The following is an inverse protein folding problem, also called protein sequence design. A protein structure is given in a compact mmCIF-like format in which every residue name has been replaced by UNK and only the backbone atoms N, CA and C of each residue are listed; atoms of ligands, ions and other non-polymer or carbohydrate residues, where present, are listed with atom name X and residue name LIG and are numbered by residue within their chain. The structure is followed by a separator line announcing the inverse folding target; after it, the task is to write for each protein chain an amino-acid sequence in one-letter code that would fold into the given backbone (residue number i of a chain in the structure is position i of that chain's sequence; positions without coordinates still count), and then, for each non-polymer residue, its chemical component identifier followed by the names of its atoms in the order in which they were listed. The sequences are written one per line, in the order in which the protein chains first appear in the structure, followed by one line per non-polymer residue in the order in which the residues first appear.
data_IF_340644091027
#
_entry.id   IF_340644091027
#
_cell.length_a   1.000
_cell.length_b   1.000
_cell.length_c   1.000
_cell.angle_alpha   90.00
_cell.angle_beta   90.00
_cell.angle_gamma   90.00
#
_symmetry.space_group_name_H-M   'P 1'
#
loop_
_entity.id
_entity.type
_entity.pdbx_description
1 polymer ?
#
# COMPACT_ATOMS: atom_id res chain seq x y z
N UNK A 1 21.44 9.12 33.26
CA UNK A 1 21.08 8.50 34.71
C UNK A 1 19.79 7.35 34.09
N UNK A 2 20.71 6.10 34.57
CA UNK A 2 20.27 4.44 33.73
C UNK A 2 18.93 4.25 33.92
N UNK A 3 18.43 3.56 33.12
CA UNK A 3 16.93 2.82 32.72
C UNK A 3 16.13 1.88 33.78
N UNK A 4 17.60 1.30 34.50
CA UNK A 4 17.65 0.15 35.37
C UNK A 4 17.00 0.19 36.67
N UNK A 5 17.04 1.54 37.27
CA UNK A 5 16.53 2.28 38.12
C UNK A 5 14.68 2.03 38.15
N UNK A 6 14.07 2.28 36.95
CA UNK A 6 12.82 2.54 36.38
C UNK A 6 12.13 1.11 36.84
N UNK A 7 12.57 0.02 36.24
CA UNK A 7 12.36 -1.65 36.46
C UNK A 7 12.32 -1.67 37.75
N UNK A 8 13.04 -1.46 38.48
CA UNK A 8 13.27 -1.92 39.40
C UNK A 8 12.13 -1.54 40.75
N UNK A 9 12.01 0.02 40.57
CA UNK A 9 10.45 0.65 41.01
C UNK A 9 9.14 -0.30 40.60
N UNK A 10 8.94 0.08 39.43
CA UNK A 10 7.65 -0.31 39.24
C UNK A 10 7.55 -2.11 39.43
N UNK A 11 8.26 -2.87 39.94
CA UNK A 11 8.62 -4.60 39.85
C UNK A 11 7.83 -4.25 41.24
N UNK A 12 8.76 -3.68 42.13
CA UNK A 12 8.32 -3.50 43.86
C UNK A 12 7.01 -2.97 44.03
N UNK A 13 6.34 -1.81 43.32
CA UNK A 13 5.10 -1.46 43.41
C UNK A 13 3.98 -2.72 43.21
N UNK A 14 4.41 -3.88 42.85
CA UNK A 14 2.89 -4.85 41.61
C UNK A 14 3.27 -6.51 42.38
N UNK A 15 4.04 -6.32 43.16
CA UNK A 15 4.37 -7.39 43.71
C UNK A 15 4.64 -8.82 43.36
N UNK A 16 5.04 -8.44 42.18
CA UNK A 16 5.51 -9.83 41.28
C UNK A 16 6.91 -10.53 41.46
N UNK A 17 7.28 -11.45 42.41
CA UNK A 17 8.43 -12.43 41.89
C UNK A 17 8.87 -13.11 41.00
N UNK A 18 9.83 -12.90 40.15
CA UNK A 18 10.33 -14.02 38.86
C UNK A 18 9.50 -14.20 38.05
N UNK A 19 9.58 -13.43 36.84
CA UNK A 19 9.16 -13.85 35.39
C UNK A 19 10.97 -13.34 34.88
N UNK A 20 11.99 -13.81 33.90
CA UNK A 20 12.54 -13.73 32.68
C UNK A 20 11.63 -12.36 31.93
N UNK A 21 12.91 -11.40 32.01
CA UNK A 21 12.56 -10.63 31.07
C UNK A 21 12.52 -10.48 29.21
N UNK A 22 11.40 -10.83 28.74
CA UNK A 22 11.46 -11.01 26.87
C UNK A 22 12.93 -9.81 26.60
N UNK A 23 13.64 -10.20 25.48
CA UNK A 23 14.80 -9.65 25.03
C UNK A 23 14.42 -9.29 23.80
N UNK A 24 13.89 -7.46 23.89
CA UNK A 24 13.28 -6.63 22.89
C UNK A 24 13.96 -5.78 22.92
N UNK A 25 14.81 -6.20 21.50
CA UNK A 25 15.95 -5.39 21.07
C UNK A 25 15.95 -5.44 19.38
N UNK A 26 15.20 -6.15 18.81
CA UNK A 26 15.18 -6.85 16.87
C UNK A 26 13.98 -5.73 16.58
N UNK A 27 13.02 -5.78 16.92
CA UNK A 27 11.83 -5.20 16.37
C UNK A 27 11.71 -3.35 15.83
N UNK A 28 12.50 -2.60 16.64
CA UNK A 28 12.30 -1.41 16.98
C UNK A 28 13.72 -0.61 15.64
N UNK A 29 14.24 -1.05 15.38
CA UNK A 29 15.69 -0.85 14.64
C UNK A 29 15.03 -0.88 12.97
N UNK A 30 14.32 -2.23 13.10
CA UNK A 30 13.95 -2.45 11.15
C UNK A 30 12.72 -1.88 11.12
N UNK A 31 12.07 -1.24 11.85
CA UNK A 31 11.04 -0.40 11.41
C UNK A 31 11.30 1.05 11.23
N UNK A 32 12.32 1.65 11.91
CA UNK A 32 12.74 3.00 12.07
C UNK A 32 13.79 2.78 10.90
N UNK A 33 14.36 1.50 10.16
CA UNK A 33 15.35 1.78 9.16
C UNK A 33 14.53 1.69 7.83
N UNK A 34 13.51 0.92 7.88
CA UNK A 34 12.20 1.18 6.55
C UNK A 34 11.57 2.17 6.42
N UNK A 35 11.53 3.18 7.49
CA UNK A 35 11.33 4.65 7.44
C UNK A 35 12.52 5.94 6.92
N UNK A 36 13.80 5.42 6.66
CA UNK A 36 14.73 6.38 6.80
C UNK A 36 15.27 5.72 5.03
N UNK A 37 15.30 4.37 4.48
CA UNK A 37 15.51 4.05 3.27
C UNK A 37 15.34 4.80 2.04
N UNK A 38 14.10 5.54 1.96
CA UNK A 38 13.40 6.39 1.13
C UNK A 38 14.03 7.64 0.83
N UNK A 39 15.06 7.84 1.63
CA UNK A 39 16.19 9.07 1.11
C UNK A 39 17.38 9.44 1.03
N UNK A 40 17.33 7.49 0.77
CA UNK A 40 19.16 7.52 -0.26
C UNK A 40 19.62 6.56 -0.79
N UNK A 41 19.38 6.65 -1.98
CA UNK A 41 19.82 5.80 -3.14
C UNK A 41 21.08 5.66 -3.50
N UNK A 42 21.68 3.88 -2.83
CA UNK A 42 22.56 3.36 -4.37
C UNK A 42 23.82 3.70 -3.06
N UNK A 43 23.86 1.97 -2.97
CA UNK A 43 25.27 1.05 -2.80
C UNK A 43 25.19 -0.09 -2.80
N UNK A 44 25.79 -1.19 -3.54
CA UNK A 44 25.82 -2.67 -3.64
C UNK A 44 27.16 -3.10 -2.39
N UNK A 45 26.49 -4.33 -1.66
CA UNK A 45 27.93 -4.69 -1.75
C UNK A 45 27.78 -6.47 -2.26
N UNK A 46 29.39 -6.49 -2.72
CA UNK A 46 30.06 -7.72 -3.04
C UNK A 46 29.57 -9.05 -2.12
N UNK A 47 29.97 -10.27 -3.08
CA UNK A 47 30.19 -11.07 -2.79
C UNK A 47 30.76 -11.77 -1.56
N UNK A 48 30.13 -13.23 -1.17
CA UNK A 48 31.21 -13.89 -0.31
C UNK A 48 30.49 -15.33 -0.48
N UNK A 49 31.27 -16.11 -1.19
CA UNK A 49 31.42 -17.80 -1.44
C UNK A 49 31.30 -18.71 -0.04
N UNK A 50 31.35 -19.73 0.58
CA UNK A 50 30.24 -21.09 0.30
C UNK A 50 29.75 -21.40 1.43
N UNK A 51 29.05 -22.85 0.75
CA UNK A 51 29.15 -24.17 1.80
C UNK A 51 28.16 -24.86 1.13
N UNK A 52 28.51 -25.92 0.25
CA UNK A 52 27.71 -26.70 -0.17
C UNK A 52 26.98 -27.94 1.21
N UNK A 53 25.89 -28.48 1.19
CA UNK A 53 25.65 -29.27 2.49
C UNK A 53 24.47 -30.56 0.87
N UNK A 54 25.05 -31.29 0.93
CA UNK A 54 24.40 -32.25 0.17
C UNK A 54 23.33 -33.21 0.86
N UNK A 55 21.74 -33.01 0.20
CA UNK A 55 21.18 -33.96 1.15
C UNK A 55 20.16 -34.33 -0.83
N UNK A 56 20.43 -35.94 -0.46
CA UNK A 56 19.92 -37.05 -1.59
C UNK A 56 18.40 -36.67 -1.34
N UNK A 57 17.61 -35.68 -1.70
CA UNK A 57 16.20 -35.87 -2.02
C UNK A 57 15.62 -36.39 -3.28
N UNK A 58 15.02 -37.27 -3.89
CA UNK A 58 14.35 -37.39 -4.92
C UNK A 58 13.64 -35.75 -5.62
N UNK A 59 14.13 -35.65 -6.64
CA UNK A 59 13.30 -34.05 -7.33
C UNK A 59 12.27 -33.99 -7.50
N UNK A 60 11.31 -33.70 -6.31
CA UNK A 60 10.12 -33.15 -6.30
C UNK A 60 10.06 -32.05 -7.44
N UNK A 61 9.21 -32.29 -8.18
CA UNK A 61 8.98 -31.59 -9.41
C UNK A 61 8.00 -30.18 -9.16
N UNK A 62 8.97 -29.25 -9.09
CA UNK A 62 8.56 -27.73 -8.39
C UNK A 62 7.34 -27.51 -9.33
N UNK A 63 6.42 -28.05 -9.14
CA UNK A 63 5.07 -27.29 -9.79
C UNK A 63 5.23 -25.49 -9.33
N UNK A 64 5.69 -25.07 -10.45
CA UNK A 64 5.84 -23.95 -11.05
C UNK A 64 4.13 -23.64 -11.51
N UNK A 65 3.57 -22.59 -11.01
CA UNK A 65 2.38 -22.66 -11.29
C UNK A 65 2.41 -21.83 -13.11
N UNK A 66 1.51 -22.67 -14.12
CA UNK A 66 1.50 -21.88 -15.41
C UNK A 66 0.94 -20.36 -15.01
N UNK A 67 2.08 -19.71 -14.78
CA UNK A 67 1.39 -18.39 -14.56
C UNK A 67 1.31 -17.63 -16.32
N UNK A 68 -0.09 -17.27 -16.68
CA UNK A 68 0.09 -17.15 -18.09
C UNK A 68 1.00 -15.96 -18.12
N UNK A 69 1.37 -15.97 -19.27
CA UNK A 69 2.34 -15.19 -20.14
C UNK A 69 2.10 -13.48 -19.45
N UNK A 70 2.47 -12.73 -18.93
CA UNK A 70 2.17 -11.41 -18.07
C UNK A 70 1.54 -10.48 -19.69
N UNK A 71 1.06 -10.26 -19.62
CA UNK A 71 0.34 -9.35 -20.67
C UNK A 71 1.39 -7.57 -20.22
N UNK A 72 2.13 -7.13 -21.64
CA UNK A 72 3.12 -6.11 -21.28
C UNK A 72 1.79 -4.81 -20.23
N UNK A 73 3.01 -4.42 -19.91
CA UNK A 73 2.39 -2.81 -19.52
C UNK A 73 2.50 -1.91 -20.40
N UNK A 74 1.32 -1.60 -20.18
CA UNK A 74 0.80 -0.74 -22.01
C UNK A 74 0.34 0.64 -21.22
N UNK A 75 1.33 1.81 -21.20
CA UNK A 75 0.63 2.76 -19.80
C UNK A 75 -0.20 3.42 -20.75
N UNK A 76 -0.18 3.85 -21.76
CA UNK A 76 -1.30 4.07 -22.79
C UNK A 76 -2.82 3.61 -23.33
N UNK A 77 -2.74 2.28 -22.64
CA UNK A 77 -4.35 1.75 -22.56
C UNK A 77 -4.93 1.99 -21.23
N UNK A 78 -4.52 2.74 -20.31
CA UNK A 78 -5.34 2.72 -19.05
C UNK A 78 -6.35 4.28 -19.13
N UNK A 79 -7.36 3.74 -19.09
CA UNK A 79 -8.37 4.85 -18.89
C UNK A 79 -8.16 5.86 -18.35
N UNK A 80 -8.52 7.00 -18.45
CA UNK A 80 -9.08 8.22 -17.29
C UNK A 80 -10.75 8.58 -17.50
N UNK A 81 -10.84 8.19 -16.36
CA UNK A 81 -12.51 7.54 -15.95
C UNK A 81 -12.98 9.49 -15.52
N UNK A 82 -13.10 10.17 -16.45
CA UNK A 82 -14.38 11.35 -16.51
C UNK A 82 -15.89 11.75 -16.51
N UNK A 83 -16.44 10.26 -16.80
CA UNK A 83 -18.05 10.25 -16.42
C UNK A 83 -18.45 9.20 -15.37
N UNK A 84 -19.49 9.46 -15.12
CA UNK A 84 -20.04 8.77 -14.57
C UNK A 84 -20.82 7.50 -14.46
N UNK A 85 -21.11 7.62 -15.64
CA UNK A 85 -21.73 6.10 -16.29
C UNK A 85 -20.40 5.23 -16.45
N UNK A 86 -19.46 5.70 -16.74
CA UNK A 86 -18.11 4.93 -17.31
C UNK A 86 -17.87 4.06 -15.27
N UNK A 87 -17.55 5.24 -14.88
CA UNK A 87 -17.55 4.58 -13.00
C UNK A 87 -17.95 3.92 -13.18
N UNK A 88 -19.38 3.72 -13.25
CA UNK A 88 -20.84 2.65 -12.86
C UNK A 88 -20.45 0.97 -13.57
N UNK A 89 -20.00 1.36 -14.95
CA UNK A 89 -19.42 0.37 -15.79
C UNK A 89 -18.22 -0.59 -14.99
N UNK A 90 -17.32 0.18 -14.35
CA UNK A 90 -16.27 -0.26 -13.80
C UNK A 90 -16.25 -0.60 -12.46
N UNK A 91 -17.22 -0.33 -11.90
CA UNK A 91 -17.66 -0.61 -10.84
C UNK A 91 -18.70 -2.57 -10.60
N UNK A 92 -19.87 -2.19 -11.72
CA UNK A 92 -20.50 -3.62 -11.86
C UNK A 92 -19.66 -4.72 -12.87
N UNK A 93 -18.72 -4.76 -13.33
CA UNK A 93 -17.38 -5.43 -13.17
C UNK A 93 -16.26 -5.93 -12.37
N UNK A 94 -16.11 -5.36 -11.31
CA UNK A 94 -15.49 -5.03 -10.22
C UNK A 94 -16.42 -6.17 -9.05
N UNK A 95 -17.74 -6.03 -8.94
CA UNK A 95 -18.60 -6.73 -8.36
C UNK A 95 -18.95 -7.77 -8.96
N UNK A 96 -19.19 -7.96 -9.88
CA UNK A 96 -19.19 -9.31 -10.87
C UNK A 96 -17.73 -9.99 -11.06
N UNK A 97 -16.76 -9.57 -10.87
CA UNK A 97 -15.98 -10.57 -10.59
C UNK A 97 -15.37 -10.41 -9.09
N UNK A 98 -15.81 -10.57 -8.01
CA UNK A 98 -15.89 -10.31 -6.72
C UNK A 98 -14.20 -10.29 -6.24
N UNK A 99 -13.99 -9.30 -6.99
CA UNK A 99 -12.26 -8.25 -6.75
C UNK A 99 -12.21 -7.20 -7.54
N UNK A 100 -11.23 -6.61 -6.96
CA UNK A 100 -10.87 -5.25 -7.70
C UNK A 100 -9.10 -5.04 -6.78
N UNK A 101 -8.21 -4.14 -7.61
CA UNK A 101 -6.90 -3.81 -7.47
C UNK A 101 -7.56 -2.13 -6.86
N UNK A 102 -7.29 -1.10 -6.18
CA UNK A 102 -7.85 0.45 -5.97
C UNK A 102 -6.35 0.80 -5.02
N UNK A 103 -6.18 2.06 -5.59
CA UNK A 103 -4.88 3.20 -4.47
C UNK A 103 -5.77 4.36 -4.74
N UNK A 104 -5.71 5.49 -4.40
CA UNK A 104 -6.28 6.58 -3.61
C UNK A 104 -4.56 7.43 -3.95
N UNK A 105 -5.19 8.14 -4.56
CA UNK A 105 -3.88 9.72 -4.73
C UNK A 105 -4.30 11.01 -4.50
N UNK A 106 -3.09 11.47 -3.63
CA UNK A 106 -3.30 12.92 -2.33
C UNK A 106 -2.45 13.58 -2.92
N UNK A 107 -3.00 15.10 -2.15
CA UNK A 107 -2.30 16.35 -2.00
C UNK A 107 -1.55 15.77 -0.85
N UNK A 108 -1.00 14.75 -0.32
CA UNK A 108 -0.21 14.99 1.38
C UNK A 108 0.37 13.22 1.39
N UNK A 109 1.06 13.17 2.40
CA UNK A 109 1.79 11.94 2.80
C UNK A 109 0.74 11.75 4.56
N UNK A 110 0.36 12.22 4.86
CA UNK A 110 -0.60 12.18 5.87
C UNK A 110 -2.13 12.36 5.45
N UNK A 111 -2.60 10.69 6.04
CA UNK A 111 -3.87 10.39 5.08
C UNK A 111 -4.84 11.22 6.87
N UNK A 112 -4.65 11.91 7.81
CA UNK A 112 -5.73 12.29 8.24
C UNK A 112 -5.94 14.02 7.70
N UNK A 113 -4.45 14.66 6.99
CA UNK A 113 -4.85 16.14 6.76
C UNK A 113 -4.55 15.90 5.32
N UNK A 114 -4.43 14.85 4.70
CA UNK A 114 -4.69 14.37 3.06
C UNK A 114 -6.27 15.00 2.30
N UNK A 115 -6.12 15.58 1.08
CA UNK A 115 -7.36 15.58 0.65
C UNK A 115 -7.11 14.51 -0.88
N UNK A 116 -8.31 13.54 -1.13
CA UNK A 116 -8.00 12.99 -2.49
C UNK A 116 -8.08 14.01 -3.14
N UNK A 117 -7.30 13.18 -4.32
CA UNK A 117 -7.09 13.65 -5.75
C UNK A 117 -7.64 12.87 -6.59
N UNK A 118 -7.58 11.27 -6.29
CA UNK A 118 -8.20 10.45 -7.22
C UNK A 118 -8.12 9.16 -6.94
N UNK A 119 -9.22 8.26 -7.33
CA UNK A 119 -8.75 6.83 -7.35
C UNK A 119 -8.32 5.97 -8.40
N UNK A 120 -7.50 5.25 -8.33
CA UNK A 120 -7.61 4.11 -9.36
C UNK A 120 -8.12 2.59 -9.64
N UNK A 121 -8.44 1.75 -10.17
CA UNK A 121 -9.16 0.95 -9.92
C UNK A 121 -8.04 -0.04 -11.40
N UNK A 122 -8.11 -1.75 -11.25
CA UNK A 122 -7.45 -2.61 -12.04
C UNK A 122 -8.48 -3.81 -12.07
N UNK A 123 -9.01 -3.88 -12.62
CA UNK A 123 -9.74 -4.95 -13.36
C UNK A 123 -9.20 -6.27 -13.13
N UNK A 124 -7.84 -6.26 -14.40
CA UNK A 124 -7.06 -7.46 -14.45
C UNK A 124 -5.90 -6.84 -14.97
N UNK A 125 -4.62 -7.70 -15.29
CA UNK A 125 -3.40 -7.61 -15.77
C UNK A 125 -3.77 -6.91 -17.41
N UNK A 126 -3.77 -5.48 -17.18
CA UNK A 126 -3.89 -4.37 -17.84
C UNK A 126 -4.46 -3.74 -18.29
N UNK A 127 -6.08 -3.90 -17.71
CA UNK A 127 -6.85 -3.32 -17.23
C UNK A 127 -7.18 -2.25 -16.40
N UNK A 128 -6.45 -1.26 -16.19
CA UNK A 128 -6.84 -0.35 -15.19
C UNK A 128 -6.93 0.88 -15.78
N UNK A 129 -7.80 1.80 -14.78
CA UNK A 129 -8.22 3.07 -14.68
C UNK A 129 -7.65 3.92 -13.96
N UNK A 130 -8.00 5.52 -13.89
CA UNK A 130 -7.64 6.52 -13.19
C UNK A 130 -9.11 7.55 -12.97
N UNK A 131 -9.59 7.48 -11.76
CA UNK A 131 -10.80 8.37 -11.69
C UNK A 131 -10.27 9.78 -10.72
N UNK A 132 -9.78 10.44 -11.98
CA UNK A 132 -9.39 12.25 -11.16
C UNK A 132 -10.86 12.88 -10.47
N UNK A 133 -10.58 13.42 -9.35
CA UNK A 133 -11.67 13.87 -8.05
C UNK A 133 -11.28 15.49 -7.60
N UNK A 134 -9.72 15.58 -7.96
CA UNK A 134 -9.80 17.06 -7.14
C UNK A 134 -8.51 17.83 -7.77
N UNK A 135 -8.30 17.43 -9.04
CA UNK A 135 -7.29 18.20 -9.85
C UNK A 135 -7.84 19.49 -10.25
N UNK A 136 -6.52 20.26 -10.23
CA UNK A 136 -6.48 21.74 -10.07
C UNK A 136 -6.81 22.70 -8.88
N UNK A 137 -7.21 21.83 -7.57
CA UNK A 137 -7.39 22.57 -6.56
C UNK A 137 -6.48 23.81 -5.87
N UNK A 138 -5.16 23.56 -5.91
CA UNK A 138 -4.02 23.97 -5.54
C UNK A 138 -3.69 24.54 -6.38
N UNK A 139 -4.29 25.28 -7.56
CA UNK A 139 -3.80 26.34 -8.82
C UNK A 139 -3.87 27.78 -8.12
N UNK A 140 -3.75 28.60 -7.92
CA UNK A 140 -4.25 29.93 -7.28
C UNK A 140 -4.20 30.97 -9.08
N UNK A 141 -4.46 30.24 -9.73
CA UNK A 141 -4.28 31.19 -10.72
C UNK A 141 -6.08 31.04 -11.12
N UNK A 142 -6.67 32.22 -11.20
CA UNK A 142 -8.16 32.17 -11.46
C UNK A 142 -8.70 32.07 -13.24
N UNK A 143 -7.62 32.06 -13.40
CA UNK A 143 -7.84 31.57 -14.94
C UNK A 143 -7.38 30.35 -15.48
N UNK A 144 -6.93 29.51 -14.93
CA UNK A 144 -6.69 28.18 -15.06
C UNK A 144 -7.72 27.17 -15.15
N UNK A 145 -8.11 26.80 -16.41
CA UNK A 145 -9.40 25.69 -16.57
C UNK A 145 -9.10 24.39 -15.46
N UNK A 146 -9.90 24.37 -14.68
CA UNK A 146 -10.11 22.83 -14.12
C UNK A 146 -10.39 22.00 -15.19
N UNK A 147 -9.46 20.94 -15.61
CA UNK A 147 -9.82 19.19 -16.25
C UNK A 147 -10.85 18.72 -15.58
N UNK A 148 -11.95 18.86 -16.88
CA UNK A 148 -12.75 17.28 -16.57
C UNK A 148 -12.87 16.43 -15.50
N UNK A 149 -13.51 16.38 -14.80
CA UNK A 149 -13.50 15.55 -13.61
C UNK A 149 -15.03 14.50 -12.83
N UNK A 150 -15.35 14.40 -12.18
CA UNK A 150 -16.44 13.40 -12.03
C UNK A 150 -16.73 14.42 -10.24
N UNK A 151 -17.53 14.77 -9.84
CA UNK A 151 -17.92 15.30 -8.92
C UNK A 151 -17.58 14.14 -7.56
N UNK A 152 -17.17 14.77 -6.37
CA UNK A 152 -16.33 13.82 -5.51
C UNK A 152 -17.83 13.07 -4.81
N UNK A 153 -19.16 13.66 -4.43
CA UNK A 153 -20.29 13.17 -3.89
C UNK A 153 -20.70 11.84 -5.36
N UNK A 154 -20.54 12.25 -6.69
CA UNK A 154 -20.73 11.11 -7.32
C UNK A 154 -20.11 10.11 -7.34
N UNK A 155 -19.05 10.28 -7.13
CA UNK A 155 -17.76 9.07 -7.35
C UNK A 155 -18.13 8.49 -5.93
N UNK A 156 -18.23 8.79 -4.68
CA UNK A 156 -18.94 8.29 -3.31
C UNK A 156 -19.86 7.71 -3.57
N UNK A 157 -20.84 7.82 -4.65
CA UNK A 157 -22.15 7.35 -4.50
C UNK A 157 -21.92 6.03 -4.86
N UNK A 158 -21.71 6.03 -6.28
CA UNK A 158 -20.48 5.03 -7.18
C UNK A 158 -20.06 3.80 -6.43
N UNK A 159 -19.15 4.29 -5.53
CA UNK A 159 -17.95 3.71 -5.41
C UNK A 159 -17.96 3.25 -3.78
N UNK A 160 -19.08 3.75 -3.03
CA UNK A 160 -19.29 3.16 -1.48
C UNK A 160 -20.09 1.61 -1.24
N UNK A 161 -20.97 1.36 -2.08
CA UNK A 161 -21.35 0.45 -2.87
C UNK A 161 -20.41 -1.06 -2.91
N UNK A 162 -19.22 -1.06 -3.65
CA UNK A 162 -18.54 -1.44 -3.99
C UNK A 162 -17.04 -1.45 -3.09
N UNK A 163 -16.86 -0.91 -2.25
CA UNK A 163 -15.70 -0.68 -0.95
C UNK A 163 -16.39 -1.59 0.12
N UNK A 164 -17.82 -1.58 0.57
CA UNK A 164 -18.08 -1.93 1.52
C UNK A 164 -18.95 -3.11 1.50
N UNK A 165 -18.92 -3.60 0.29
CA UNK A 165 -19.43 -4.82 -0.15
C UNK A 165 -18.37 -6.63 0.89
N UNK A 166 -18.88 -7.25 1.10
CA UNK A 166 -17.97 -8.35 1.47
C UNK A 166 -17.77 -9.13 0.86
N UNK A 167 -18.76 -9.05 -0.38
CA UNK A 167 -18.45 -10.57 -0.97
C UNK A 167 -17.67 -9.78 -2.47
N UNK A 168 -17.06 -9.00 -2.39
CA UNK A 168 -16.00 -8.00 -3.29
C UNK A 168 -14.48 -7.79 -2.46
N UNK A 169 -13.06 -8.09 -3.00
CA UNK A 169 -12.06 -8.08 -2.38
C UNK A 169 -11.65 -7.00 -2.97
N UNK A 170 -10.79 -6.23 -1.67
CA UNK A 170 -10.07 -4.71 -2.31
C UNK A 170 -8.63 -5.20 -2.22
N UNK A 171 -8.00 -5.01 -3.25
CA UNK A 171 -6.72 -5.50 -3.00
C UNK A 171 -5.98 -4.17 -3.31
N UNK A 172 -4.89 -4.14 -2.31
CA UNK A 172 -4.00 -3.00 -2.32
C UNK A 172 -2.82 -2.96 -1.89
N UNK A 173 -1.68 -2.03 -2.25
CA UNK A 173 0.06 -2.00 -1.71
C UNK A 173 -0.18 -0.86 -0.50
N UNK A 174 -0.37 -1.36 0.79
CA UNK A 174 0.04 -0.38 1.93
C UNK A 174 -1.66 -0.03 2.40
N UNK A 175 -2.13 -0.79 2.14
CA UNK A 175 -4.16 -0.64 1.93
C UNK A 175 -4.45 0.47 3.17
N UNK A 176 -3.49 0.53 3.90
CA UNK A 176 -3.70 0.82 5.10
C UNK A 176 -4.40 2.14 5.42
N UNK A 177 -3.47 2.70 4.15
CA UNK A 177 -3.43 4.41 3.63
C UNK A 177 -4.66 4.89 3.73
N UNK A 178 -5.32 3.60 2.46
CA UNK A 178 -6.48 3.94 1.47
C UNK A 178 -7.70 3.95 2.47
N UNK A 179 -7.95 3.34 3.46
CA UNK A 179 -8.80 2.84 4.42
C UNK A 179 -8.96 4.44 5.28
N UNK A 180 -7.71 4.84 5.40
CA UNK A 180 -7.58 6.05 6.06
C UNK A 180 -8.21 7.23 5.05
N UNK A 181 -8.10 7.08 4.23
CA UNK A 181 -8.40 8.20 3.23
C UNK A 181 -9.96 8.12 2.78
N UNK A 182 -10.76 6.72 3.02
CA UNK A 182 -11.87 6.88 2.45
C UNK A 182 -12.68 6.62 3.98
N UNK A 183 -12.44 6.45 5.35
CA UNK A 183 -12.90 6.49 6.49
C UNK A 183 -13.65 8.14 6.37
N UNK A 184 -12.70 9.25 6.19
CA UNK A 184 -12.83 10.35 6.26
C UNK A 184 -13.98 11.08 5.25
N UNK A 185 -14.07 9.76 4.32
CA UNK A 185 -15.51 10.16 3.46
C UNK A 185 -16.60 9.22 4.10
N UNK A 186 -16.01 8.53 5.32
CA UNK A 186 -17.90 7.54 5.47
C UNK A 186 -17.86 6.44 4.98
N UNK A 187 -16.73 6.03 4.44
CA UNK A 187 -16.58 4.20 3.75
C UNK A 187 -15.94 3.59 4.43
N UNK A 188 -16.14 2.55 5.13
CA UNK A 188 -15.60 1.61 5.46
C UNK A 188 -14.93 0.01 4.42
N UNK A 189 -13.74 0.46 4.14
CA UNK A 189 -13.79 -0.46 3.12
C UNK A 189 -13.27 -2.67 3.71
N UNK A 190 -14.02 -2.93 3.39
CA UNK A 190 -13.92 -4.67 3.80
C UNK A 190 -14.68 -5.13 2.72
N UNK A 191 -13.89 -6.74 2.62
CA UNK A 191 -12.67 -7.05 2.77
C UNK A 191 -11.80 -6.95 1.92
N UNK A 192 -10.76 -6.63 2.26
CA UNK A 192 -9.10 -6.05 1.80
C UNK A 192 -7.87 -7.23 1.54
N UNK A 193 -7.07 -7.17 1.19
CA UNK A 193 -6.10 -7.91 0.91
C UNK A 193 -4.67 -6.34 0.84
N UNK A 194 -3.70 -7.14 1.34
CA UNK A 194 -2.41 -6.34 1.25
C UNK A 194 -1.34 -6.89 0.73
N UNK A 195 -1.04 -6.41 -0.37
CA UNK A 195 0.71 -6.70 -1.28
C UNK A 195 1.61 -6.82 -0.50
N UNK A 196 1.56 -5.95 0.02
CA UNK A 196 2.87 -5.56 0.99
C UNK A 196 2.90 -6.61 2.24
N UNK A 197 2.22 -6.44 2.87
CA UNK A 197 1.92 -7.68 3.78
C UNK A 197 1.86 -9.53 3.43
N UNK A 198 1.40 -9.26 2.13
CA UNK A 198 1.43 -10.74 1.23
C UNK A 198 2.88 -10.98 1.15
N UNK A 199 4.05 -10.09 0.67
CA UNK A 199 5.57 -10.07 0.47
C UNK A 199 5.81 -10.25 2.05
N UNK A 200 5.62 -9.57 2.95
CA UNK A 200 6.20 -9.57 3.84
C UNK A 200 5.94 -11.04 4.87
N UNK A 201 4.79 -11.60 4.97
CA UNK A 201 4.73 -12.77 4.89
C UNK A 201 5.25 -14.19 5.11
N UNK A 202 5.52 -14.01 3.68
CA UNK A 202 6.50 -14.63 2.99
C UNK A 202 8.14 -14.03 2.74
N UNK A 203 8.44 -13.10 2.41
CA UNK A 203 9.79 -13.38 2.75
C UNK A 203 10.45 -12.35 3.54
N UNK A 204 9.85 -11.94 4.84
CA UNK A 204 10.24 -11.09 6.04
C UNK A 204 11.88 -11.26 5.79
N UNK A 205 12.35 -9.90 6.06
CA UNK A 205 14.10 -9.31 5.98
C UNK A 205 15.03 -9.79 4.84
N UNK A 206 14.23 -10.47 3.97
CA UNK A 206 14.73 -10.41 2.83
C UNK A 206 15.38 -9.61 1.47
N UNK A 207 14.36 -8.41 1.84
CA UNK A 207 14.43 -7.60 0.98
C UNK A 207 13.24 -6.21 1.66
N UNK A 208 12.98 -5.10 0.46
CA UNK A 208 12.04 -4.15 1.12
C UNK A 208 10.57 -4.99 0.34
N UNK A 209 9.58 -4.62 0.79
CA UNK A 209 8.27 -5.14 0.69
C UNK A 209 7.65 -3.50 -0.06
N UNK A 210 8.10 -2.43 -0.53
CA UNK A 210 7.76 -1.61 -1.25
C UNK A 210 7.28 -2.01 -2.83
N UNK A 211 6.34 -0.95 -3.16
CA UNK A 211 6.04 -1.45 -4.76
C UNK A 211 6.79 -1.82 -5.73
N UNK A 212 7.41 -0.57 -5.79
CA UNK A 212 8.53 -0.66 -7.01
C UNK A 212 9.69 -2.08 -6.56
N UNK A 213 10.05 -2.10 -6.09
CA UNK A 213 10.90 -2.99 -5.20
C UNK A 213 10.89 -4.81 -5.74
N UNK A 214 9.21 -4.49 -5.17
CA UNK A 214 8.03 -5.97 -5.39
C UNK A 214 8.11 -5.88 -6.63
N UNK A 215 7.81 -4.96 -7.67
CA UNK A 215 7.34 -4.96 -9.12
C UNK A 215 9.09 -5.33 -10.02
N UNK A 216 10.03 -5.04 -9.87
CA UNK A 216 10.77 -5.10 -10.19
C UNK A 216 11.61 -6.89 -10.03
N UNK A 217 11.10 -7.04 -8.66
CA UNK A 217 11.62 -8.74 -8.25
C UNK A 217 10.78 -9.65 -8.98
N UNK A 218 9.74 -9.49 -8.92
CA UNK A 218 8.33 -10.31 -9.00
C UNK A 218 8.65 -10.39 -10.73
N UNK A 219 7.72 -9.28 -10.92
CA UNK A 219 7.63 -8.94 -12.61
C UNK A 219 8.43 -8.52 -13.61
N UNK A 220 9.91 -8.14 -12.94
CA UNK A 220 10.63 -7.77 -14.01
C UNK A 220 10.25 -6.30 -14.59
N UNK A 221 9.15 -5.45 -13.94
CA UNK A 221 8.96 -4.13 -14.10
C UNK A 221 9.49 -2.65 -13.29
N UNK A 222 9.89 -2.09 -13.92
CA UNK A 222 10.16 -0.99 -13.27
C UNK A 222 8.71 0.28 -13.22
N UNK A 223 8.29 0.41 -12.41
CA UNK A 223 7.58 1.23 -12.31
C UNK A 223 7.45 2.97 -12.30
N UNK A 224 7.09 3.68 -12.77
CA UNK A 224 6.96 5.22 -12.45
C UNK A 224 6.84 5.94 -11.33
N UNK A 225 8.05 6.35 -10.95
CA UNK A 225 8.90 6.89 -9.95
C UNK A 225 7.59 8.40 -9.40
N UNK A 226 7.37 8.38 -8.46
CA UNK A 226 6.35 9.88 -8.37
C UNK A 226 7.31 11.14 -8.63
N UNK A 227 8.32 11.44 -8.22
CA UNK A 227 9.60 12.41 -8.73
C UNK A 227 9.34 12.64 -10.25
N UNK A 228 8.88 11.62 -11.31
CA UNK A 228 9.11 11.48 -12.80
C UNK A 228 7.67 12.14 -13.04
N UNK A 229 6.28 12.00 -11.99
CA UNK A 229 5.44 12.52 -12.17
C UNK A 229 5.08 14.41 -11.60
N UNK A 230 5.81 14.32 -9.79
CA UNK A 230 5.35 15.38 -9.56
C UNK A 230 6.67 16.21 -9.22
N UNK A 231 8.01 15.74 -9.72
CA UNK A 231 9.26 16.72 -9.98
C UNK A 231 9.50 16.50 -8.26
N UNK A 232 10.87 16.94 -7.82
CA UNK A 232 11.50 17.38 -6.83
C UNK A 232 12.19 18.47 -5.93
N UNK A 233 12.01 17.85 -4.66
CA UNK A 233 12.57 19.48 -4.07
C UNK A 233 11.65 20.27 -3.89
N UNK A 234 12.25 21.74 -4.24
CA UNK A 234 11.26 22.88 -4.24
C UNK A 234 10.13 22.99 -4.76
N UNK A 235 10.10 22.29 -5.81
CA UNK A 235 9.29 22.50 -7.46
C UNK A 235 8.78 20.90 -7.32
N UNK A 236 8.71 20.52 -6.41
CA UNK A 236 7.56 19.65 -6.98
C UNK A 236 6.55 19.79 -6.89
N UNK A 237 5.60 19.59 -7.11
CA UNK A 237 3.94 19.62 -6.66
C UNK A 237 3.26 18.23 -6.32
N UNK A 238 1.92 18.87 -5.76
CA UNK A 238 1.11 17.65 -5.17
C UNK A 238 0.32 16.88 -6.60
N UNK A 239 -0.12 16.16 -5.86
CA UNK A 239 -0.57 15.26 -6.75
C UNK A 239 -1.83 16.21 -7.46
N UNK A 240 -2.85 16.81 -7.05
CA UNK A 240 -3.97 17.44 -7.37
C UNK A 240 -2.96 18.37 -9.09
N UNK A 241 -1.70 18.63 -9.03
CA UNK A 241 -1.32 19.57 -10.10
C UNK A 241 -0.64 18.70 -10.89
N UNK A 242 -0.66 17.35 -11.06
CA UNK A 242 0.17 16.47 -12.06
C UNK A 242 -0.92 16.30 -13.34
N UNK A 243 -0.21 16.89 -14.51
CA UNK A 243 -1.24 17.10 -15.69
C UNK A 243 -2.22 15.39 -15.62
N UNK A 244 -3.14 15.13 -16.32
CA UNK A 244 -4.23 13.95 -16.24
C UNK A 244 -3.62 13.10 -16.95
N UNK A 245 -2.92 13.29 -18.34
CA UNK A 245 -2.12 11.95 -18.90
C UNK A 245 -1.41 11.50 -17.86
N UNK A 246 -0.37 12.09 -16.94
CA UNK A 246 0.79 11.49 -16.34
C UNK A 246 -0.14 10.77 -15.22
N UNK A 247 -1.08 11.50 -14.68
CA UNK A 247 -1.73 10.80 -13.56
C UNK A 247 -2.18 9.70 -13.66
N UNK A 248 -2.99 9.71 -14.72
CA UNK A 248 -3.01 8.50 -15.29
C UNK A 248 -2.90 7.06 -15.30
N UNK A 249 -1.77 7.52 -15.93
CA UNK A 249 -0.40 6.40 -16.36
C UNK A 249 -0.22 6.36 -14.85
N UNK A 250 0.78 7.22 -14.15
CA UNK A 250 0.79 6.48 -12.72
C UNK A 250 0.11 6.09 -12.21
N UNK A 251 -0.84 6.31 -11.64
CA UNK A 251 -1.86 6.07 -10.60
C UNK A 251 -2.62 5.09 -11.17
N UNK A 252 -2.93 4.10 -12.35
CA UNK A 252 -3.81 3.37 -12.73
C UNK A 252 -2.17 2.51 -13.14
N UNK A 253 -1.31 2.17 -13.00
CA UNK A 253 0.39 1.64 -13.07
C UNK A 253 0.27 1.06 -11.42
N UNK A 254 0.32 1.45 -10.89
CA UNK A 254 -0.14 1.25 -8.87
C UNK A 254 -1.08 0.29 -8.82
N UNK A 255 -2.54 0.49 -9.49
CA UNK A 255 -3.08 -0.54 -9.11
C UNK A 255 -3.29 -1.63 -10.43
N UNK A 256 -2.79 -1.33 -11.39
CA UNK A 256 -2.17 -3.03 -12.17
C UNK A 256 -0.83 -3.31 -11.54
N UNK A 257 0.36 -2.95 -11.31
CA UNK A 257 1.22 -3.70 -10.52
C UNK A 257 0.58 -4.51 -9.33
N UNK A 258 -0.25 -3.62 -8.34
CA UNK A 258 -0.52 -4.25 -7.10
C UNK A 258 -1.50 -5.65 -7.67
N UNK A 259 -2.05 -5.40 -8.74
CA UNK A 259 -2.79 -6.80 -8.75
C UNK A 259 -2.29 -7.89 -9.55
N UNK A 260 -1.34 -7.68 -10.56
CA UNK A 260 0.02 -8.23 -10.60
C UNK A 260 0.52 -9.08 -9.60
N UNK A 261 0.86 -8.49 -8.68
CA UNK A 261 1.77 -8.54 -7.15
C UNK A 261 0.59 -9.04 -6.71
N UNK A 262 -0.38 -9.56 -6.20
CA UNK A 262 -1.35 -10.02 -5.75
C UNK A 262 -1.69 -12.05 -6.24
N UNK A 263 -1.55 -11.62 -7.63
CA UNK A 263 -2.05 -12.86 -8.56
C UNK A 263 -0.44 -13.69 -8.36
N UNK A 264 0.37 -13.08 -8.16
CA UNK A 264 1.57 -13.73 -7.61
C UNK A 264 1.80 -14.26 -6.24
N UNK A 265 1.66 -13.44 -5.23
CA UNK A 265 2.13 -13.56 -4.35
C UNK A 265 0.87 -14.23 -3.22
N UNK A 266 -0.18 -13.79 -4.00
CA UNK A 266 -1.67 -14.87 -2.78
C UNK A 266 -1.73 -16.33 -3.04
N UNK A 267 -1.18 -16.99 -4.43
CA UNK A 267 -1.33 -18.88 -3.69
C UNK A 267 -0.04 -19.15 -3.00
N UNK A 268 0.89 -17.98 -2.97
CA UNK A 268 2.18 -19.25 -2.68
C UNK A 268 1.59 -18.69 -0.86
N UNK A 269 0.81 -18.42 -0.21
CA UNK A 269 0.65 -18.54 1.30
C UNK A 269 0.01 -19.73 1.60
N UNK A 270 -0.47 -20.33 0.99
CA UNK A 270 -0.89 -21.75 1.36
C UNK A 270 0.24 -22.77 0.56
N UNK A 271 1.40 -22.57 -0.31
CA UNK A 271 2.30 -23.34 -0.74
C UNK A 271 3.85 -22.96 0.39
N UNK A 272 3.16 -21.90 0.68
CA UNK A 272 4.61 -21.73 1.68
C UNK A 272 4.40 -21.89 3.19
N UNK A 273 3.22 -22.01 3.35
CA UNK A 273 2.21 -22.81 4.74
C UNK A 273 2.30 -21.48 5.73
N UNK A 274 2.25 -20.26 5.28
CA UNK A 274 1.95 -18.69 5.89
C UNK A 274 0.49 -18.11 5.74
N UNK A 275 -0.35 -19.01 5.47
CA UNK A 275 -1.81 -18.52 5.27
C UNK A 275 -2.64 -18.22 6.34
N UNK A 276 -2.23 -18.78 7.43
CA UNK A 276 -3.00 -18.65 8.93
C UNK A 276 -2.51 -17.41 9.34
N UNK A 277 -0.65 -17.22 9.11
CA UNK A 277 -0.69 -16.11 10.23
C UNK A 277 -0.73 -14.82 9.26
N UNK A 278 -1.10 -14.50 8.11
CA UNK A 278 -1.37 -13.31 7.15
C UNK A 278 -2.76 -13.47 7.33
N UNK A 279 -4.02 -14.47 7.21
CA UNK A 279 -5.18 -14.38 7.14
C UNK A 279 -5.99 -14.15 8.92
N UNK A 280 -5.36 -14.68 9.81
CA UNK A 280 -5.77 -14.57 11.21
C UNK A 280 -4.76 -13.33 12.20
N UNK A 281 -4.13 -12.98 12.02
CA UNK A 281 -3.19 -11.95 12.64
C UNK A 281 -2.78 -10.34 11.33
N UNK A 282 -2.11 -10.66 10.49
CA UNK A 282 -1.19 -9.78 9.67
C UNK A 282 -3.20 -8.90 8.72
N UNK A 283 -3.50 -9.44 8.47
CA UNK A 283 -4.85 -8.77 7.63
C UNK A 283 -5.36 -8.41 8.24
N UNK A 284 -6.00 -8.90 9.43
CA UNK A 284 -7.00 -8.49 10.53
C UNK A 284 -6.65 -6.86 11.31
N UNK A 285 -5.12 -6.73 11.61
CA UNK A 285 -5.06 -6.00 12.16
C UNK A 285 -4.46 -4.84 11.04
N UNK A 286 -5.08 -4.79 10.00
CA UNK A 286 -4.64 -3.40 8.93
C UNK A 286 -5.59 -2.24 9.26
N UNK A 287 -6.73 -2.68 9.74
CA UNK A 287 -8.00 -2.03 9.92
C UNK A 287 -7.93 -0.91 11.38
N UNK A 288 -7.55 -1.97 12.32
CA UNK A 288 -7.33 -1.77 13.12
C UNK A 288 -6.03 -0.37 13.68
N UNK A 289 -4.85 -0.67 13.02
CA UNK A 289 -3.80 0.27 12.82
C UNK A 289 -4.20 1.26 12.14
N UNK A 290 -5.02 1.43 11.14
CA UNK A 290 -5.81 3.09 10.54
C UNK A 290 -6.56 3.53 11.47
N UNK A 291 -6.81 2.41 12.17
CA UNK A 291 -8.00 3.44 12.86
C UNK A 291 -7.37 4.28 14.05
N UNK A 292 -6.27 3.50 14.57
CA UNK A 292 -5.39 3.72 15.98
C UNK A 292 -4.55 5.01 15.57
N UNK A 293 -3.97 4.95 13.94
CA UNK A 293 -3.22 6.07 13.52
C UNK A 293 -4.24 7.60 13.46
N UNK A 294 -5.26 7.53 12.72
CA UNK A 294 -6.66 8.63 12.46
C UNK A 294 -6.66 8.81 13.71
N UNK A 295 -6.68 8.28 15.07
CA UNK A 295 -7.50 8.55 16.31
C UNK A 295 -6.08 9.60 17.17
N UNK A 296 -4.81 9.13 16.65
CA UNK A 296 -3.86 9.73 17.26
C UNK A 296 -3.59 9.86 18.76
N UNK A 297 -2.93 10.18 19.37
CA UNK A 297 -2.61 9.99 21.34
C UNK A 297 -2.73 11.88 21.00
N UNK A 298 -3.41 12.24 22.22
CA UNK A 298 -3.34 13.61 22.94
C UNK A 298 -2.18 14.13 23.69
N UNK A 299 -1.35 15.17 23.40
CA UNK A 299 0.11 15.50 23.92
C UNK A 299 -0.54 16.58 24.59
N UNK A 300 0.13 16.71 25.92
CA UNK A 300 0.20 17.93 26.61
C UNK A 300 1.76 19.05 26.08
N UNK A 301 1.66 20.07 25.51
CA UNK A 301 2.57 20.81 24.88
C UNK A 301 3.27 21.31 25.80
N UNK A 302 2.72 21.72 26.89
CA UNK A 302 2.99 22.71 28.39
C UNK A 302 4.11 21.55 29.00
N UNK A 303 3.83 20.45 29.31
CA UNK A 303 4.53 19.71 29.73
C UNK A 303 5.65 19.13 29.47
N UNK A 304 5.56 18.91 28.26
CA UNK A 304 6.60 18.50 26.79
C UNK A 304 7.97 19.78 27.02
N UNK A 305 6.99 21.22 26.79
CA UNK A 305 8.03 22.07 26.94
C UNK A 305 9.29 22.17 28.13
N UNK A 306 9.56 22.03 29.30
CA UNK A 306 9.73 21.29 30.50
C UNK A 306 10.62 20.86 30.26
#
# INVERSE_FOLDING_TARGET
MEFRTLTTRVAQTLGSEGAPAPSSSAGGAALSNALKAERAGGAKPSETRTATAAANGVPGESFEPLIPAAKPFDLNAYETITEPYRLAEWVSKAKAQGYVAIDTETDGLNPVSAKLVGISLALAPGEACYIPIGHGAGKQDLLSEKPKQIEIEKVITLIKPLLEDPAVLKIGQNIKYDISMFCALDIRMAPIDDTMLLSFVLEAGQHNHGMDELSELHLGHKPIAFKDVAGTGKSQVTFDQVPLDKATQYAAEDADVTLRLWERLKPRLSRDKVATIYETQDRPLIPVVADMERAGILVDRAQLSK
#
